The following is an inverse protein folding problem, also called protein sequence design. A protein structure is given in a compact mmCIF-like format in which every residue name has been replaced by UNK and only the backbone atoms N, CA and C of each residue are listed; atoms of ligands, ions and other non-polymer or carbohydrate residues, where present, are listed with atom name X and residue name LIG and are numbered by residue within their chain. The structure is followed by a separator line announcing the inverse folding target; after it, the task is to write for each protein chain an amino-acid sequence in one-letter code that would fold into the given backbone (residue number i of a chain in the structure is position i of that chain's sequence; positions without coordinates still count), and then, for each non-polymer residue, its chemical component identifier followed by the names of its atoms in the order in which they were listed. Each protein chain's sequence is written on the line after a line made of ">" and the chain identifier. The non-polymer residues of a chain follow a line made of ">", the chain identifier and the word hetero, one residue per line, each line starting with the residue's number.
data_IF_320825224418
#
_entry.id   IF_320825224418
#
_cell.length_a   1.000
_cell.length_b   1.000
_cell.length_c   1.000
_cell.angle_alpha   90.00
_cell.angle_beta   90.00
_cell.angle_gamma   90.00
#
_symmetry.space_group_name_H-M   'P 1'
#
loop_
_entity.id
_entity.type
_entity.pdbx_description
1 polymer ?
#
# COMPACT_ATOMS: atom_id res chain seq x y z
N UNK A 1 -50.50 10.40 -30.10
CA UNK A 1 -49.28 11.68 -29.48
C UNK A 1 -47.86 10.58 -29.29
N UNK A 2 -47.05 10.85 -30.10
CA UNK A 2 -45.50 10.21 -30.20
C UNK A 2 -45.04 10.93 -29.20
N UNK A 3 -44.58 10.66 -28.21
CA UNK A 3 -44.20 11.55 -27.22
C UNK A 3 -42.14 10.72 -27.60
N UNK A 4 -41.67 12.56 -28.36
CA UNK A 4 -40.65 11.98 -28.82
C UNK A 4 -39.33 12.35 -27.86
N UNK A 5 -39.03 11.42 -27.45
CA UNK A 5 -38.11 11.17 -26.27
C UNK A 5 -36.68 12.28 -26.71
N UNK A 6 -35.91 12.87 -25.89
CA UNK A 6 -34.83 13.55 -25.97
C UNK A 6 -34.18 12.55 -26.61
N UNK A 7 -32.71 12.35 -27.78
CA UNK A 7 -32.09 11.72 -27.77
C UNK A 7 -30.95 12.01 -27.06
N UNK A 8 -30.66 11.32 -26.14
CA UNK A 8 -29.25 11.75 -25.11
C UNK A 8 -28.30 11.41 -25.82
N UNK A 9 -26.77 11.89 -26.04
CA UNK A 9 -25.88 11.13 -26.88
C UNK A 9 -25.19 10.64 -25.53
N UNK A 10 -24.99 9.31 -25.60
CA UNK A 10 -23.89 8.87 -24.99
C UNK A 10 -22.61 8.92 -24.96
N UNK A 11 -21.87 9.93 -25.87
CA UNK A 11 -20.49 10.56 -25.99
C UNK A 11 -20.32 11.40 -24.93
N UNK A 12 -21.46 12.09 -24.46
CA UNK A 12 -21.59 13.18 -23.48
C UNK A 12 -21.45 13.22 -22.17
N UNK A 13 -22.25 11.43 -21.70
CA UNK A 13 -21.60 11.27 -20.04
C UNK A 13 -20.43 10.99 -19.86
N UNK A 14 -19.74 10.65 -21.04
CA UNK A 14 -17.83 10.32 -20.87
C UNK A 14 -17.13 11.76 -21.02
N UNK A 15 -17.54 13.22 -21.45
CA UNK A 15 -16.63 13.97 -21.62
C UNK A 15 -15.88 14.40 -21.15
N UNK A 16 -16.19 14.89 -19.28
CA UNK A 16 -15.65 15.05 -18.37
C UNK A 16 -14.08 13.92 -18.08
N UNK A 17 -14.40 12.64 -18.25
CA UNK A 17 -13.62 11.81 -18.07
C UNK A 17 -12.66 11.95 -19.24
N UNK A 18 -12.81 12.10 -20.54
CA UNK A 18 -12.20 12.43 -21.42
C UNK A 18 -11.24 13.41 -21.97
N UNK A 19 -11.99 14.91 -21.21
CA UNK A 19 -11.18 15.61 -20.94
C UNK A 19 -10.35 16.16 -19.77
N UNK A 20 -10.62 15.65 -18.43
CA UNK A 20 -10.29 15.37 -17.33
C UNK A 20 -10.02 14.10 -16.53
N UNK A 21 -9.98 13.42 -17.10
CA UNK A 21 -9.78 11.92 -16.69
C UNK A 21 -8.63 11.39 -16.15
N UNK A 22 -8.09 10.78 -15.56
CA UNK A 22 -6.78 9.73 -15.38
C UNK A 22 -6.32 9.84 -16.45
N UNK A 23 -4.91 10.44 -16.97
CA UNK A 23 -3.82 10.20 -18.31
C UNK A 23 -2.57 9.40 -17.80
N UNK A 24 -2.42 8.14 -18.06
CA UNK A 24 -1.31 8.06 -17.67
C UNK A 24 -0.15 7.08 -19.04
N UNK A 25 1.00 7.77 -18.83
CA UNK A 25 1.62 7.74 -19.49
C UNK A 25 3.35 6.95 -19.84
N UNK A 26 3.28 5.62 -20.20
CA UNK A 26 4.56 4.75 -19.99
C UNK A 26 5.63 5.10 -21.28
N UNK A 27 6.64 6.21 -20.71
CA UNK A 27 8.50 6.26 -21.37
C UNK A 27 9.25 5.34 -21.52
N UNK A 28 10.26 4.86 -22.48
CA UNK A 28 10.91 4.06 -21.87
C UNK A 28 12.27 4.40 -22.99
N UNK A 29 12.27 6.08 -23.43
CA UNK A 29 13.49 6.63 -24.12
C UNK A 29 13.47 7.84 -23.19
N UNK A 30 12.80 8.74 -23.19
CA UNK A 30 13.38 9.80 -22.08
C UNK A 30 14.34 9.88 -20.85
N UNK A 31 14.33 8.47 -20.66
CA UNK A 31 15.62 7.74 -19.51
C UNK A 31 16.61 6.60 -19.57
N UNK A 32 17.46 6.30 -19.96
CA UNK A 32 18.51 5.42 -20.47
C UNK A 32 18.46 4.22 -19.55
N UNK A 33 18.08 5.01 -17.74
CA UNK A 33 17.84 3.56 -16.93
C UNK A 33 16.84 3.19 -16.40
N UNK A 34 15.79 3.34 -16.84
CA UNK A 34 14.35 3.38 -15.98
C UNK A 34 13.50 3.98 -16.97
N UNK A 35 12.32 2.82 -16.93
CA UNK A 35 10.88 3.33 -17.46
C UNK A 35 10.30 4.68 -16.60
N UNK A 36 9.61 5.43 -17.68
CA UNK A 36 9.04 6.19 -16.55
C UNK A 36 8.04 6.50 -17.27
N UNK A 37 7.75 6.96 -15.77
CA UNK A 37 5.52 6.34 -15.93
C UNK A 37 5.29 7.65 -15.65
N UNK A 38 4.18 8.48 -16.33
CA UNK A 38 3.83 10.14 -16.35
C UNK A 38 2.54 9.46 -16.17
N UNK A 39 1.82 10.46 -14.56
CA UNK A 39 0.67 10.31 -14.43
C UNK A 39 -0.09 11.78 -14.33
N UNK A 40 -0.83 12.13 -15.12
CA UNK A 40 -2.24 13.75 -14.54
C UNK A 40 -3.09 13.24 -14.66
N UNK A 41 -3.50 14.00 -13.49
CA UNK A 41 -5.23 13.57 -13.29
C UNK A 41 -5.40 15.13 -13.03
N UNK A 42 -6.94 15.59 -12.70
CA UNK A 42 -7.58 16.18 -12.39
C UNK A 42 -8.20 16.20 -10.92
N UNK A 43 -7.55 16.83 -9.62
CA UNK A 43 -7.61 16.46 -8.43
C UNK A 43 -8.54 14.94 -7.81
N UNK A 44 -7.78 14.55 -7.44
CA UNK A 44 -8.05 12.83 -6.39
C UNK A 44 -6.53 12.93 -5.71
N UNK A 45 -7.65 13.06 -4.51
CA UNK A 45 -6.05 12.96 -3.11
C UNK A 45 -5.96 11.65 -2.90
N UNK A 46 -6.50 10.66 -3.60
CA UNK A 46 -6.21 9.15 -3.63
C UNK A 46 -4.99 8.73 -4.80
N UNK A 47 -5.26 9.27 -5.60
CA UNK A 47 -4.54 8.77 -6.80
C UNK A 47 -3.23 8.38 -6.43
N UNK A 48 -2.05 9.04 -6.02
CA UNK A 48 -1.00 8.90 -5.52
C UNK A 48 -0.55 7.34 -4.59
N UNK A 49 -1.58 7.13 -3.69
CA UNK A 49 -1.32 5.94 -3.30
C UNK A 49 -2.19 5.03 -4.24
N UNK A 50 -2.73 5.11 -4.78
CA UNK A 50 -3.20 4.37 -6.20
C UNK A 50 -2.32 3.42 -6.97
N UNK A 51 -1.97 4.75 -7.23
CA UNK A 51 -0.76 4.65 -8.17
C UNK A 51 0.81 3.66 -7.52
N UNK A 52 0.89 4.42 -6.33
CA UNK A 52 1.80 3.17 -5.64
C UNK A 52 1.44 1.72 -5.75
N UNK A 53 0.16 1.57 -5.05
CA UNK A 53 -0.14 -0.11 -4.90
C UNK A 53 0.02 -0.76 -6.18
N UNK A 54 -0.22 0.07 -7.29
CA UNK A 54 -0.35 -0.80 -8.95
C UNK A 54 1.41 -0.89 -9.46
N UNK A 55 2.31 -0.04 -8.76
CA UNK A 55 3.45 0.35 -9.36
C UNK A 55 4.16 -1.03 -8.01
N UNK A 56 3.71 -1.46 -6.79
CA UNK A 56 3.95 -1.93 -6.03
C UNK A 56 3.50 -3.41 -5.86
N UNK A 57 2.52 -3.87 -6.75
CA UNK A 57 1.81 -5.10 -7.38
C UNK A 57 2.53 -5.19 -8.37
N UNK A 58 3.58 -4.73 -9.25
CA UNK A 58 4.37 -5.36 -9.92
C UNK A 58 5.40 -5.79 -9.77
N UNK A 59 5.95 -5.61 -8.25
CA UNK A 59 7.42 -5.26 -8.05
C UNK A 59 8.21 -4.65 -8.35
N UNK A 60 7.71 -3.38 -8.31
CA UNK A 60 8.91 -2.44 -9.40
C UNK A 60 9.33 -1.57 -8.41
N UNK A 61 10.38 -0.84 -8.61
CA UNK A 61 11.23 -0.69 -7.34
C UNK A 61 11.30 1.18 -8.56
N UNK A 62 10.88 1.91 -7.11
CA UNK A 62 11.17 3.39 -7.74
C UNK A 62 12.43 3.91 -7.35
N UNK A 63 13.14 4.65 -8.67
CA UNK A 63 14.45 4.97 -8.43
C UNK A 63 14.10 6.53 -8.10
N UNK A 64 13.37 7.12 -8.33
CA UNK A 64 13.39 8.64 -9.03
C UNK A 64 11.67 8.64 -8.99
N UNK A 65 11.25 9.35 -8.10
CA UNK A 65 10.21 10.29 -8.93
C UNK A 65 9.88 11.92 -8.30
N UNK A 66 8.70 12.30 -8.79
CA UNK A 66 8.34 13.93 -8.58
C UNK A 66 7.24 13.48 -8.16
N UNK A 67 6.22 14.21 -7.32
CA UNK A 67 4.81 14.72 -7.12
C UNK A 67 4.57 15.92 -7.21
N UNK A 68 3.86 16.46 -8.12
CA UNK A 68 3.35 17.96 -7.74
C UNK A 68 2.10 17.71 -7.83
N UNK A 69 1.25 18.96 -6.82
CA UNK A 69 -0.22 19.40 -7.20
C UNK A 69 -0.17 20.93 -6.91
N UNK A 70 -1.24 21.25 -7.96
CA UNK A 70 -1.15 22.52 -8.34
C UNK A 70 -2.56 23.10 -8.47
N UNK A 71 -3.25 23.97 -7.68
CA UNK A 71 -4.65 24.01 -8.07
C UNK A 71 -5.10 23.22 -8.70
N UNK A 72 -5.62 22.10 -8.64
CA UNK A 72 -6.82 21.31 -9.32
C UNK A 72 -5.69 20.51 -9.79
N UNK A 73 -4.55 20.00 -10.28
CA UNK A 73 -4.00 19.14 -11.41
C UNK A 73 -3.17 18.61 -10.39
N UNK A 74 -2.65 17.02 -11.04
CA UNK A 74 -1.67 16.36 -10.37
C UNK A 74 -0.62 16.36 -11.70
N UNK A 75 0.41 15.98 -10.99
CA UNK A 75 1.55 15.70 -12.20
C UNK A 75 2.33 15.20 -11.44
N UNK A 76 2.67 13.66 -11.47
CA UNK A 76 3.58 12.55 -10.89
C UNK A 76 4.11 11.79 -11.83
N UNK A 77 5.41 11.88 -11.68
CA UNK A 77 6.41 11.20 -12.38
C UNK A 77 7.78 10.25 -11.60
N UNK A 78 7.34 8.68 -12.27
CA UNK A 78 7.81 7.58 -11.68
C UNK A 78 8.70 7.20 -12.36
N UNK A 79 10.45 7.24 -11.64
CA UNK A 79 11.19 6.04 -12.60
C UNK A 79 11.10 5.02 -11.67
N UNK A 80 11.05 4.00 -12.66
CA UNK A 80 10.59 2.41 -12.16
C UNK A 80 11.48 1.63 -13.02
N UNK A 81 12.14 0.86 -12.26
CA UNK A 81 12.74 -0.63 -12.86
C UNK A 81 11.97 -1.74 -12.52
N UNK A 82 12.42 -2.92 -13.01
CA UNK A 82 12.07 -4.44 -12.66
C UNK A 82 12.52 -4.32 -11.61
N UNK A 83 12.08 -5.76 -10.73
CA UNK A 83 13.29 -6.41 -9.75
C UNK A 83 14.93 -7.10 -10.33
N UNK A 84 15.10 -7.29 -11.29
CA UNK A 84 16.53 -7.40 -11.89
C UNK A 84 17.49 -5.44 -11.81
N UNK A 85 16.45 -4.62 -12.04
CA UNK A 85 17.17 -3.15 -11.91
C UNK A 85 17.01 -2.55 -13.81
N UNK A 86 16.43 -3.21 -14.04
CA UNK A 86 16.34 -2.96 -16.12
C UNK A 86 14.71 -2.19 -15.83
N UNK A 87 15.10 -1.68 -17.42
CA UNK A 87 13.53 -1.00 -17.68
C UNK A 87 12.53 -2.15 -18.24
N UNK A 88 11.41 -1.84 -17.71
CA UNK A 88 10.08 -2.20 -17.81
C UNK A 88 9.60 -2.36 -19.59
N UNK A 89 9.69 -3.65 -20.27
CA UNK A 89 9.97 -3.64 -21.46
C UNK A 89 8.43 -4.57 -21.94
N UNK A 90 8.02 -5.45 -20.91
CA UNK A 90 6.69 -6.42 -21.11
C UNK A 90 5.43 -5.72 -21.46
N UNK A 91 4.82 -5.56 -22.41
CA UNK A 91 3.60 -5.00 -23.46
C UNK A 91 2.82 -5.19 -21.90
N UNK A 92 2.55 -6.53 -21.83
CA UNK A 92 1.47 -6.37 -20.95
C UNK A 92 1.90 -6.07 -19.40
N UNK A 93 2.88 -5.76 -18.86
CA UNK A 93 2.87 -4.79 -17.84
C UNK A 93 2.65 -3.42 -17.83
N UNK A 94 3.46 -3.15 -18.87
CA UNK A 94 2.60 -1.84 -19.48
C UNK A 94 1.48 -0.89 -19.50
N UNK A 95 0.70 -2.05 -19.95
CA UNK A 95 -0.72 -1.92 -20.55
C UNK A 95 -1.38 -2.26 -19.19
N UNK A 96 -1.02 -3.15 -18.41
CA UNK A 96 -1.81 -2.70 -17.47
C UNK A 96 -1.32 -2.24 -16.25
N UNK A 97 -0.31 -1.34 -16.08
CA UNK A 97 0.19 0.08 -15.66
C UNK A 97 -0.73 1.12 -16.28
N UNK A 98 -0.98 1.08 -17.25
CA UNK A 98 -2.21 2.03 -18.09
C UNK A 98 -3.30 2.18 -17.68
N UNK A 99 -3.89 0.98 -17.95
CA UNK A 99 -5.11 0.23 -17.36
C UNK A 99 -5.71 0.39 -15.80
N UNK A 100 -4.92 0.53 -15.23
CA UNK A 100 -5.01 -0.07 -13.53
C UNK A 100 -5.15 1.79 -13.03
N UNK A 101 -4.23 2.44 -13.56
CA UNK A 101 -4.55 3.74 -13.09
C UNK A 101 -5.20 4.57 -13.64
N UNK A 102 -5.40 4.78 -15.09
CA UNK A 102 -6.49 5.37 -15.92
C UNK A 102 -8.04 4.60 -15.42
N UNK A 103 -8.17 3.44 -15.15
CA UNK A 103 -9.59 3.22 -15.16
C UNK A 103 -9.65 2.45 -13.64
N UNK A 104 -10.32 3.24 -12.75
CA UNK A 104 -9.88 3.16 -10.98
C UNK A 104 -11.36 2.01 -11.31
N UNK A 105 -12.03 1.31 -11.87
CA UNK A 105 -12.91 -0.21 -12.12
C UNK A 105 -12.08 -1.34 -12.75
N UNK A 106 -10.54 -1.20 -13.14
CA UNK A 106 -10.18 -2.53 -13.62
C UNK A 106 -10.11 -3.28 -12.48
N UNK A 107 -9.58 -5.04 -13.19
CA UNK A 107 -9.79 -5.71 -12.17
C UNK A 107 -7.91 -5.92 -11.66
N UNK A 108 -7.78 -5.34 -10.83
CA UNK A 108 -6.40 -5.55 -10.13
C UNK A 108 -6.32 -6.91 -10.59
N UNK A 109 -4.61 -6.53 -11.41
CA UNK A 109 -3.70 -7.86 -12.06
C UNK A 109 -2.79 -8.02 -10.64
N UNK A 110 -2.57 -9.35 -10.46
CA UNK A 110 -1.24 -9.80 -9.90
C UNK A 110 0.10 -10.21 -10.63
N UNK A 111 1.22 -9.81 -10.55
CA UNK A 111 2.25 -10.78 -10.98
C UNK A 111 2.93 -11.79 -10.20
N UNK A 112 2.29 -12.98 -10.72
CA UNK A 112 2.69 -14.52 -10.29
C UNK A 112 3.84 -14.87 -10.11
N UNK A 113 4.33 -15.61 -9.30
CA UNK A 113 5.86 -15.89 -9.63
C UNK A 113 6.46 -16.28 -10.80
N UNK A 114 5.94 -17.15 -12.04
CA UNK A 114 6.26 -17.04 -12.81
C UNK A 114 6.46 -16.21 -14.31
N UNK A 115 6.72 -14.77 -13.43
CA UNK A 115 6.47 -13.45 -14.07
C UNK A 115 5.09 -13.21 -15.48
N UNK A 116 3.98 -14.20 -15.36
CA UNK A 116 2.74 -14.10 -16.00
C UNK A 116 1.64 -12.96 -15.11
N UNK A 117 1.93 -11.94 -15.97
CA UNK A 117 0.35 -11.29 -15.35
C UNK A 117 -0.95 -11.69 -15.49
N UNK A 118 -1.62 -12.34 -14.70
CA UNK A 118 -2.70 -13.03 -14.54
C UNK A 118 -3.81 -11.96 -13.69
N UNK A 119 -4.96 -12.14 -14.63
CA UNK A 119 -5.78 -10.98 -13.65
C UNK A 119 -6.33 -11.30 -12.73
N UNK A 120 -6.46 -10.96 -11.21
CA UNK A 120 -6.69 -11.21 -10.11
C UNK A 120 -8.40 -11.80 -10.03
N UNK A 121 -8.20 -13.24 -10.31
CA UNK A 121 -10.21 -12.98 -10.22
C UNK A 121 -10.86 -12.48 -9.23
N UNK A 122 -12.00 -11.42 -9.05
CA UNK A 122 -12.16 -11.21 -7.83
C UNK A 122 -11.98 -11.54 -6.97
N UNK A 123 -11.17 -10.98 -6.02
CA UNK A 123 -10.88 -12.04 -4.95
C UNK A 123 -11.60 -12.42 -3.76
N UNK A 124 -12.15 -11.14 -3.47
CA UNK A 124 -13.68 -11.68 -3.45
C UNK A 124 -15.01 -13.19 -3.31
N UNK A 125 -14.72 -13.28 -4.36
CA UNK A 125 -15.71 -14.42 -5.10
C UNK A 125 -14.65 -15.79 -5.44
N UNK A 126 -13.54 -15.91 -5.13
CA UNK A 126 -12.65 -17.19 -5.04
C UNK A 126 -12.35 -17.26 -3.88
N UNK A 127 -11.73 -16.20 -2.96
CA UNK A 127 -11.20 -16.62 -1.69
C UNK A 127 -11.70 -15.92 -0.69
N UNK A 128 -11.46 -16.30 0.56
CA UNK A 128 -11.60 -15.67 1.74
C UNK A 128 -10.60 -15.49 3.26
N UNK A 129 -10.63 -14.25 3.04
CA UNK A 129 -9.68 -12.96 3.49
C UNK A 129 -9.46 -12.67 4.95
N UNK A 130 -8.00 -13.06 5.36
CA UNK A 130 -7.89 -13.69 6.80
C UNK A 130 -7.20 -12.40 7.57
N UNK A 131 -7.16 -11.58 8.83
CA UNK A 131 -6.14 -10.89 9.11
C UNK A 131 -5.86 -11.30 10.37
N UNK A 132 -4.60 -10.99 10.39
CA UNK A 132 -4.12 -11.56 12.35
C UNK A 132 -3.22 -10.65 12.70
N UNK A 133 -3.49 -10.00 13.61
CA UNK A 133 -2.45 -9.34 14.67
C UNK A 133 -2.01 -9.61 15.79
N UNK A 134 -0.60 -9.85 15.87
CA UNK A 134 -0.48 -10.47 17.32
C UNK A 134 1.04 -9.57 17.67
N UNK A 135 1.18 -10.95 18.66
CA UNK A 135 2.73 -10.73 19.31
C UNK A 135 4.02 -11.69 18.52
N UNK A 136 5.07 -10.87 17.72
CA UNK A 136 6.24 -11.63 17.08
C UNK A 136 7.08 -12.62 17.53
N UNK A 137 6.80 -13.94 17.72
CA UNK A 137 7.40 -14.99 18.40
C UNK A 137 8.11 -16.41 17.37
N UNK A 138 8.87 -16.83 17.69
CA UNK A 138 9.20 -18.36 16.93
C UNK A 138 8.51 -19.14 16.94
N UNK A 139 8.84 -19.36 16.42
CA UNK A 139 7.30 -20.60 15.80
C UNK A 139 5.28 -20.30 15.09
N UNK A 140 5.00 -18.87 15.39
CA UNK A 140 3.84 -18.35 15.22
C UNK A 140 3.39 -18.61 13.84
N UNK A 141 4.35 -18.65 12.96
CA UNK A 141 3.80 -19.35 11.62
C UNK A 141 3.25 -20.40 10.88
N UNK A 142 4.38 -21.20 12.38
CA UNK A 142 4.06 -23.04 11.92
C UNK A 142 2.71 -22.99 12.73
N UNK A 143 1.89 -22.34 14.22
CA UNK A 143 1.32 -22.82 14.76
C UNK A 143 -0.19 -22.46 13.70
N UNK A 144 -0.01 -20.90 13.00
CA UNK A 144 -1.12 -20.41 12.11
C UNK A 144 -1.61 -21.67 10.91
N UNK A 145 -0.38 -22.12 10.02
CA UNK A 145 -0.05 -23.13 9.03
C UNK A 145 -1.12 -24.53 9.80
N UNK A 146 -0.71 -24.72 11.01
CA UNK A 146 -1.31 -26.09 11.96
C UNK A 146 -2.54 -25.49 11.75
N UNK A 147 -3.05 -24.44 12.18
CA UNK A 147 -4.80 -23.95 12.21
C UNK A 147 -5.48 -24.31 10.90
N UNK A 148 -4.54 -23.25 10.11
CA UNK A 148 -5.11 -23.13 8.67
C UNK A 148 -5.40 -24.85 8.28
N UNK A 149 -4.40 -25.82 8.45
CA UNK A 149 -4.56 -27.22 7.54
C UNK A 149 -5.95 -28.30 8.22
N UNK A 150 -5.29 -27.65 9.66
CA UNK A 150 -7.12 -28.54 10.65
C UNK A 150 -8.16 -28.12 10.04
N UNK A 151 -8.42 -26.98 9.98
CA UNK A 151 -9.78 -26.55 9.00
C UNK A 151 -9.96 -26.71 7.92
N UNK A 152 -8.76 -27.14 7.00
CA UNK A 152 -9.07 -28.10 5.70
C UNK A 152 -9.29 -26.50 4.69
N UNK A 153 -8.34 -25.57 5.26
CA UNK A 153 -8.01 -24.25 4.18
C UNK A 153 -6.51 -24.22 3.66
N UNK A 154 -6.84 -24.15 2.29
CA UNK A 154 -6.10 -24.12 1.44
C UNK A 154 -5.10 -22.52 1.14
N UNK A 155 -3.94 -22.22 1.52
CA UNK A 155 -3.56 -21.09 1.72
C UNK A 155 -2.91 -20.69 0.18
N UNK A 156 -3.76 -19.67 -0.26
CA UNK A 156 -3.75 -19.09 -1.97
C UNK A 156 -2.25 -18.32 -2.17
N UNK A 157 -2.33 -17.12 -0.64
CA UNK A 157 -1.63 -16.46 -0.88
C UNK A 157 -1.62 -15.71 1.08
N UNK A 158 -0.31 -15.61 1.31
CA UNK A 158 -0.04 -14.87 2.42
C UNK A 158 1.11 -13.65 2.30
N UNK A 159 0.83 -12.28 3.16
CA UNK A 159 1.60 -11.42 3.30
C UNK A 159 1.93 -11.41 4.88
N UNK A 160 2.66 -10.58 5.09
CA UNK A 160 3.16 -10.94 6.64
C UNK A 160 4.44 -9.57 7.03
N UNK A 161 4.09 -9.03 7.96
CA UNK A 161 4.74 -8.02 8.26
C UNK A 161 5.30 -7.92 9.80
N UNK A 162 6.22 -8.16 10.05
CA UNK A 162 7.08 -8.09 11.87
C UNK A 162 7.66 -7.00 12.02
N UNK A 163 7.73 -5.85 12.73
CA UNK A 163 8.16 -5.04 13.30
C UNK A 163 8.42 -5.23 15.04
N UNK A 164 9.74 -5.41 15.52
CA UNK A 164 9.79 -5.14 16.99
C UNK A 164 9.24 -6.48 17.38
N UNK A 165 8.10 -6.43 18.36
CA UNK A 165 7.22 -7.77 19.01
C UNK A 165 5.75 -7.66 18.34
N UNK A 166 5.61 -7.06 17.11
CA UNK A 166 4.64 -7.20 16.90
C UNK A 166 4.67 -7.81 15.27
N UNK A 167 3.60 -8.58 14.99
CA UNK A 167 3.12 -9.24 13.73
C UNK A 167 1.80 -8.98 13.43
N UNK A 168 1.37 -8.72 12.17
CA UNK A 168 0.32 -8.13 10.82
C UNK A 168 0.48 -9.36 9.96
N UNK A 169 -0.48 -10.03 9.79
CA UNK A 169 -0.44 -10.59 8.59
C UNK A 169 -2.29 -10.72 8.03
N UNK A 170 -1.86 -11.21 6.43
CA UNK A 170 -3.27 -10.64 5.53
C UNK A 170 -2.95 -12.19 5.04
N UNK A 171 -4.04 -13.23 5.01
CA UNK A 171 -3.90 -14.84 4.45
C UNK A 171 -5.12 -14.57 3.07
N UNK A 172 -5.13 -14.75 1.92
CA UNK A 172 -6.41 -15.38 1.73
C UNK A 172 -6.09 -17.00 1.16
N UNK A 173 -7.04 -17.45 2.13
CA UNK A 173 -7.40 -19.00 1.93
C UNK A 173 -8.41 -19.22 0.88
N UNK A 174 -8.72 -21.15 0.45
CA UNK A 174 -9.78 -21.68 0.00
C UNK A 174 -10.27 -22.82 0.85
N UNK A 175 -11.48 -23.22 0.29
CA UNK A 175 -11.59 -24.26 1.21
C UNK A 175 -10.82 -25.29 0.23
N UNK A 176 -10.04 -26.60 0.98
CA UNK A 176 -9.60 -27.15 0.52
C UNK A 176 -10.15 -28.69 -0.81
N UNK A 177 -11.30 -28.50 0.10
CA UNK A 177 -12.48 -29.86 -0.80
C UNK A 177 -13.02 -28.66 -1.83
N UNK A 178 -13.41 -27.71 -1.96
CA UNK A 178 -14.36 -27.21 -3.32
C UNK A 178 -13.64 -26.13 -3.94
N UNK A 179 -12.24 -25.57 -3.63
CA UNK A 179 -11.27 -24.61 -3.82
C UNK A 179 -11.95 -23.08 -3.99
N UNK A 180 -13.24 -23.27 -3.28
CA UNK A 180 -14.29 -22.18 -3.46
C UNK A 180 -13.99 -21.41 -2.04
N UNK A 181 -14.54 -19.89 -1.55
CA UNK A 181 -14.48 -19.51 -0.48
C UNK A 181 -15.57 -19.88 0.49
N UNK A 182 -14.68 -20.32 1.79
CA UNK A 182 -15.63 -20.49 3.04
C UNK A 182 -16.63 -19.58 3.08
N UNK A 183 -17.68 -19.53 3.16
CA UNK A 183 -18.87 -19.31 3.49
C UNK A 183 -19.60 -19.94 4.59
N UNK A 184 -19.45 -20.99 5.50
CA UNK A 184 -19.87 -21.06 6.12
C UNK A 184 -19.60 -20.43 7.77
N UNK A 185 -20.45 -19.93 8.15
CA UNK A 185 -20.38 -19.08 9.18
C UNK A 185 -19.88 -19.77 10.98
N UNK A 186 -20.25 -21.08 10.99
CA UNK A 186 -19.51 -21.09 11.99
C UNK A 186 -18.25 -21.97 12.02
N UNK A 187 -18.02 -22.37 10.62
CA UNK A 187 -16.63 -22.58 10.20
C UNK A 187 -15.59 -21.40 10.89
N UNK A 188 -16.21 -20.51 10.07
CA UNK A 188 -15.31 -18.82 9.44
C UNK A 188 -15.29 -18.63 11.60
N UNK A 189 -15.90 -19.09 12.14
CA UNK A 189 -16.30 -18.48 13.67
C UNK A 189 -14.84 -19.30 14.27
N UNK A 190 -15.41 -20.48 13.99
CA UNK A 190 -13.99 -21.89 14.30
C UNK A 190 -12.80 -21.42 14.20
N UNK A 191 -12.59 -20.95 12.89
CA UNK A 191 -11.01 -20.22 12.21
C UNK A 191 -10.69 -19.77 13.14
N UNK A 192 -11.58 -18.27 13.71
CA UNK A 192 -11.24 -17.23 13.87
C UNK A 192 -10.77 -17.16 15.67
N UNK A 193 -11.74 -18.31 15.92
CA UNK A 193 -10.98 -18.58 17.74
C UNK A 193 -10.32 -19.28 17.79
N UNK A 194 -9.46 -20.59 16.66
CA UNK A 194 -8.61 -20.94 17.20
C UNK A 194 -7.48 -20.39 16.59
N UNK A 195 -7.32 -19.04 15.69
CA UNK A 195 -6.00 -18.37 15.10
C UNK A 195 -6.39 -17.20 16.39
N UNK A 196 -7.65 -16.90 16.86
CA UNK A 196 -7.18 -15.70 17.85
C UNK A 196 -6.02 -16.49 19.34
N UNK A 197 -6.58 -17.90 19.78
CA UNK A 197 -6.07 -18.51 20.92
C UNK A 197 -4.55 -18.68 20.18
N UNK A 198 -4.47 -18.70 19.39
CA UNK A 198 -2.76 -18.98 18.66
C UNK A 198 -1.82 -17.20 18.70
N UNK A 199 -2.75 -17.20 18.64
CA UNK A 199 -1.76 -15.33 18.47
C UNK A 199 -1.98 -14.60 19.59
N UNK A 200 -2.54 -14.90 20.44
CA UNK A 200 -3.34 -14.31 22.16
C UNK A 200 -2.46 -14.87 23.20
N UNK A 201 -1.44 -15.86 23.15
CA UNK A 201 -0.79 -16.22 24.38
C UNK A 201 -0.01 -15.53 25.02
N UNK A 202 0.40 -14.98 25.16
CA UNK A 202 0.99 -13.58 26.07
C UNK A 202 0.61 -13.63 27.07
N UNK A 203 0.87 -14.46 27.93
CA UNK A 203 0.14 -14.37 29.45
C UNK A 203 0.49 -12.33 30.42
N UNK A 204 -0.03 -11.87 29.68
CA UNK A 204 -0.31 -10.55 30.42
C UNK A 204 -1.85 -9.97 29.61
N UNK A 205 -2.63 -9.89 30.33
CA UNK A 205 -3.93 -8.67 30.16
C UNK A 205 -2.80 -7.47 30.05
N UNK A 206 -2.24 -6.62 28.45
CA UNK A 206 -1.71 -5.76 28.47
C UNK A 206 -2.84 -4.76 28.66
N UNK A 207 -2.98 -3.78 29.71
CA UNK A 207 -3.96 -2.68 29.79
C UNK A 207 -3.59 -1.49 28.97
N UNK A 208 -2.68 -1.79 27.71
CA UNK A 208 -2.96 -1.21 26.92
C UNK A 208 -3.55 -1.28 25.46
N UNK A 209 -4.42 -2.44 25.40
CA UNK A 209 -5.77 -2.83 24.73
C UNK A 209 -4.97 -3.12 23.38
N UNK A 210 -3.74 -3.41 23.21
CA UNK A 210 -3.12 -4.23 22.18
C UNK A 210 -3.68 -5.63 21.72
N UNK A 211 -4.97 -5.89 21.62
CA UNK A 211 -5.67 -7.45 21.63
C UNK A 211 -5.10 -7.91 20.65
N UNK A 212 -4.20 -8.99 20.33
CA UNK A 212 -3.81 -10.23 19.45
C UNK A 212 -5.58 -10.58 18.75
N UNK A 213 -5.65 -10.52 17.86
CA UNK A 213 -6.99 -10.81 17.13
C UNK A 213 -6.74 -11.55 15.57
N UNK A 214 -7.64 -12.28 15.31
CA UNK A 214 -8.12 -12.44 13.90
C UNK A 214 -9.27 -12.03 13.58
N UNK A 215 -9.57 -11.65 12.29
CA UNK A 215 -10.53 -11.45 11.85
C UNK A 215 -10.65 -11.71 10.43
N UNK A 216 -12.05 -11.63 9.81
CA UNK A 216 -12.42 -11.92 8.52
C UNK A 216 -12.13 -10.93 7.93
N UNK A 217 -11.66 -10.52 6.54
CA UNK A 217 -12.19 -9.77 5.90
C UNK A 217 -13.31 -9.37 5.19
N UNK A 218 -14.15 -8.63 5.48
CA UNK A 218 -15.10 -8.15 4.54
C UNK A 218 -15.12 -7.55 3.10
N UNK A 219 -15.94 -7.66 1.89
CA UNK A 219 -15.95 -7.38 0.54
C UNK A 219 -14.85 -5.93 0.77
N UNK A 220 -15.32 -4.64 1.34
CA UNK A 220 -13.95 -3.92 1.21
C UNK A 220 -12.54 -4.16 1.59
N UNK A 221 -12.83 -4.87 2.68
CA UNK A 221 -11.03 -5.60 2.58
C UNK A 221 -10.35 -6.22 2.00
N UNK A 222 -11.26 -6.90 1.02
CA UNK A 222 -10.80 -8.28 -0.13
C UNK A 222 -10.11 -7.35 -1.50
N UNK A 223 -11.05 -6.14 -1.48
CA UNK A 223 -10.61 -5.45 -2.61
C UNK A 223 -9.33 -4.25 -2.24
N UNK A 224 -8.69 -3.89 -0.84
CA UNK A 224 -7.54 -3.28 -0.79
C UNK A 224 -6.19 -4.17 -1.23
N UNK A 225 -5.21 -3.26 -1.31
CA UNK A 225 -4.06 -3.58 -1.37
C UNK A 225 -3.69 -4.66 -0.52
N UNK A 226 -2.89 -5.33 -0.18
CA UNK A 226 -2.45 -6.34 1.23
C UNK A 226 -1.36 -5.63 1.73
N UNK A 227 -0.38 -5.28 1.16
CA UNK A 227 0.21 -4.34 2.05
C UNK A 227 0.07 -3.19 2.30
N UNK A 228 -1.27 -2.27 1.60
CA UNK A 228 -1.93 -1.20 2.42
C UNK A 228 -2.22 -1.67 3.57
N UNK A 229 -2.64 -3.27 3.53
CA UNK A 229 -3.90 -2.97 4.61
C UNK A 229 -2.65 -4.10 5.82
N UNK A 230 -1.86 -4.61 5.58
CA UNK A 230 -0.78 -4.79 6.60
C UNK A 230 -0.03 -3.52 7.42
N UNK A 231 -0.07 -2.09 6.68
CA UNK A 231 0.16 -1.12 7.36
C UNK A 231 -0.84 -0.82 7.79
N UNK A 232 -1.89 -0.64 7.64
CA UNK A 232 -2.98 -0.14 9.01
C UNK A 232 -2.80 -0.75 10.26
N UNK A 233 -2.97 -2.25 9.94
CA UNK A 233 -2.61 -3.18 10.73
C UNK A 233 -1.61 -2.75 11.45
N UNK A 234 -0.38 -2.95 11.49
CA UNK A 234 0.40 -2.12 11.88
C UNK A 234 0.52 -0.92 12.71
N UNK A 235 -0.10 0.08 11.82
CA UNK A 235 -0.35 1.37 12.44
C UNK A 235 -1.57 1.28 13.57
N UNK A 236 -2.56 0.69 13.47
CA UNK A 236 -2.85 0.18 14.71
C UNK A 236 -2.60 -0.63 15.70
N UNK A 237 -1.83 -1.36 16.08
CA UNK A 237 -0.72 -1.95 16.69
C UNK A 237 0.27 -0.98 18.02
N UNK A 238 -0.01 0.19 17.25
CA UNK A 238 0.86 1.57 18.02
C UNK A 238 2.32 1.06 18.67
N UNK A 239 2.90 0.27 18.36
CA UNK A 239 4.14 -0.26 18.75
C UNK A 239 4.83 0.43 18.58
N UNK A 240 5.15 1.80 17.62
CA UNK A 240 5.64 3.19 17.83
C UNK A 240 5.76 4.11 18.92
N UNK A 241 4.23 3.90 19.34
CA UNK A 241 4.12 5.31 20.39
C UNK A 241 5.23 4.53 22.03
N UNK A 242 6.35 4.84 21.89
CA UNK A 242 7.16 4.86 22.95
C UNK A 242 6.59 5.15 24.10
N UNK A 243 7.07 5.11 25.27
CA UNK A 243 6.80 5.88 26.79
C UNK A 243 6.89 7.20 26.77
N UNK A 244 5.51 7.92 26.89
CA UNK A 244 6.14 9.51 27.00
C UNK A 244 7.29 10.01 27.99
N UNK A 245 8.33 10.21 27.19
CA UNK A 245 9.68 10.44 27.54
C UNK A 245 10.99 9.60 27.33
N UNK A 246 10.89 8.99 26.09
CA UNK A 246 11.98 8.07 25.56
C UNK A 246 11.27 8.42 23.82
N UNK A 247 12.05 9.67 23.73
CA UNK A 247 12.34 9.95 22.40
C UNK A 247 13.27 8.41 22.03
N UNK A 248 13.22 7.95 21.49
CA UNK A 248 14.12 6.56 20.51
C UNK A 248 14.64 7.12 19.58
N UNK A 249 15.41 7.66 20.61
CA UNK A 249 17.05 7.93 19.76
C UNK A 249 17.97 6.78 19.26
N UNK A 250 17.53 5.48 18.81
CA UNK A 250 18.06 4.84 18.64
C UNK A 250 17.50 3.83 17.26
N UNK A 251 17.50 4.59 15.99
CA UNK A 251 16.91 3.76 15.03
C UNK A 251 18.17 2.70 14.79
N UNK A 252 17.68 1.04 14.32
CA UNK A 252 18.41 0.18 14.46
C UNK A 252 19.59 0.34 13.42
N UNK A 253 20.60 0.47 13.61
CA UNK A 253 21.57 0.44 12.76
C UNK A 253 21.44 -0.76 11.72
N UNK A 254 20.97 -0.61 10.89
CA UNK A 254 21.11 -1.26 9.27
C UNK A 254 22.60 -1.62 8.87
N UNK A 255 23.24 -2.83 9.62
CA UNK A 255 24.50 -2.84 9.35
C UNK A 255 24.87 -3.42 7.84
N UNK A 256 24.70 -3.34 6.34
CA UNK A 256 24.91 -3.68 5.24
C UNK A 256 26.18 -3.69 5.07
N UNK A 257 26.51 -5.14 5.10
CA UNK A 257 28.12 -5.55 5.36
C UNK A 257 28.96 -5.31 3.65
N UNK A 258 30.01 -4.82 4.07
CA UNK A 258 30.90 -3.31 3.40
C UNK A 258 30.70 -2.15 3.46
N UNK A 259 29.55 -1.63 4.05
CA UNK A 259 29.97 -0.07 3.83
C UNK A 259 29.82 0.49 5.69
N UNK A 260 31.38 0.66 6.29
CA UNK A 260 31.90 1.24 6.81
C UNK A 260 31.55 2.72 7.73
N UNK A 261 30.19 2.87 7.24
CA UNK A 261 29.85 4.29 8.13
C UNK A 261 28.13 4.12 8.34
N UNK A 262 27.88 2.97 9.43
CA UNK A 262 26.38 3.53 9.75
C UNK A 262 25.45 4.69 9.69
N UNK A 263 24.71 4.71 8.55
CA UNK A 263 24.31 6.07 8.16
C UNK A 263 22.60 5.43 8.83
N UNK A 264 22.51 6.67 9.78
CA UNK A 264 21.35 6.35 10.95
C UNK A 264 19.85 6.54 9.74
N UNK A 265 18.91 6.21 9.83
CA UNK A 265 17.90 6.76 9.41
C UNK A 265 17.82 7.87 9.89
N UNK A 266 17.44 9.09 9.23
CA UNK A 266 17.22 10.27 9.82
C UNK A 266 16.04 10.98 9.07
N UNK A 267 15.15 11.18 10.04
CA UNK A 267 14.07 11.79 9.86
C UNK A 267 13.74 12.78 10.52
N UNK A 268 13.01 13.91 9.73
CA UNK A 268 12.67 15.60 9.77
C UNK A 268 11.99 15.73 9.60
N UNK A 269 11.16 16.58 10.16
CA UNK A 269 9.74 17.76 10.18
C UNK A 269 9.54 18.90 10.31
N UNK A 270 9.94 19.57 9.32
CA UNK A 270 10.22 20.98 9.60
C UNK A 270 8.57 22.05 9.34
N UNK A 271 8.08 23.08 9.96
CA UNK A 271 6.99 23.71 9.37
C UNK A 271 7.51 24.80 8.74
N UNK A 272 6.36 25.10 7.70
CA UNK A 272 6.49 26.07 6.91
C UNK A 272 5.52 26.56 6.92
N UNK A 273 5.66 28.43 7.57
CA UNK A 273 4.52 29.34 8.74
C UNK A 273 4.38 29.24 7.36
N UNK A 274 4.75 30.50 6.53
CA UNK A 274 4.62 31.24 5.34
C UNK A 274 3.41 30.61 4.43
N UNK A 275 3.19 29.22 3.64
CA UNK A 275 2.80 28.82 3.17
C UNK A 275 1.91 27.76 3.58
N UNK A 276 1.74 27.14 5.11
CA UNK A 276 1.23 26.15 5.84
C UNK A 276 1.49 24.81 5.55
N UNK A 277 2.34 24.57 4.96
CA UNK A 277 3.17 23.34 4.32
C UNK A 277 4.22 22.77 5.88
N UNK A 278 4.25 21.27 5.90
CA UNK A 278 5.20 20.61 6.82
C UNK A 278 5.75 19.83 5.41
N UNK A 279 7.35 20.13 5.93
CA UNK A 279 8.37 19.31 5.12
C UNK A 279 8.71 18.37 6.09
N UNK A 280 8.57 17.29 5.35
CA UNK A 280 9.20 15.96 5.40
C UNK A 280 10.71 15.01 4.99
N UNK A 281 11.51 15.31 5.55
CA UNK A 281 12.48 14.47 4.93
C UNK A 281 13.28 13.20 5.60
N UNK A 282 12.81 12.45 4.45
CA UNK A 282 13.72 11.07 5.24
C UNK A 282 14.68 10.55 4.37
N UNK A 283 15.91 10.74 5.03
CA UNK A 283 17.12 10.02 4.52
C UNK A 283 17.61 8.43 5.39
N UNK A 284 17.61 7.32 4.33
CA UNK A 284 17.91 6.51 5.27
C UNK A 284 18.49 5.02 4.13
N UNK A 285 18.73 3.81 4.28
CA UNK A 285 18.83 3.05 3.46
C UNK A 285 17.56 2.31 2.64
N UNK A 286 18.29 2.66 1.55
CA UNK A 286 16.96 2.08 0.20
C UNK A 286 16.73 0.74 0.68
N UNK A 287 15.24 0.50 0.63
CA UNK A 287 14.53 -0.89 0.21
C UNK A 287 13.21 -0.85 -0.79
N UNK A 288 12.82 -2.28 -1.00
CA UNK A 288 11.43 -2.02 -1.45
C UNK A 288 10.49 -1.71 -0.95
N UNK A 289 9.27 -1.05 -1.31
CA UNK A 289 8.63 -0.22 -1.25
C UNK A 289 8.75 0.63 -0.23
N UNK A 290 9.87 1.20 0.13
CA UNK A 290 10.45 2.47 1.24
C UNK A 290 9.08 3.63 0.74
N UNK A 291 9.15 4.40 -0.87
CA UNK A 291 8.32 4.86 -0.39
C UNK A 291 6.76 4.66 -0.44
N UNK A 292 6.20 3.98 -1.20
CA UNK A 292 5.03 3.32 -0.75
C UNK A 292 4.49 3.51 1.11
N UNK A 293 5.30 2.83 1.94
CA UNK A 293 5.54 3.12 3.26
C UNK A 293 5.32 4.34 3.68
N UNK A 294 6.16 5.16 3.52
CA UNK A 294 6.23 6.45 4.13
C UNK A 294 5.18 7.46 3.28
N UNK A 295 4.68 6.95 2.52
CA UNK A 295 2.84 7.63 1.96
C UNK A 295 1.71 6.93 2.09
N UNK A 296 1.83 5.93 3.17
CA UNK A 296 0.70 5.06 3.67
C UNK A 296 1.17 6.04 5.22
N UNK A 297 2.35 5.79 5.87
CA UNK A 297 2.47 6.62 6.77
C UNK A 297 1.92 7.46 7.44
N UNK A 298 1.98 8.75 5.90
CA UNK A 298 1.57 10.13 6.07
C UNK A 298 0.24 10.14 5.92
N UNK A 299 -0.30 9.42 4.73
CA UNK A 299 -1.95 9.05 4.78
C UNK A 299 -2.82 8.87 5.83
N UNK A 300 -1.71 7.54 6.77
CA UNK A 300 -2.84 7.44 8.14
C UNK A 300 -2.67 8.43 8.94
N UNK A 301 -1.42 9.35 9.05
CA UNK A 301 -1.55 10.54 10.10
C UNK A 301 -2.57 11.72 9.59
N UNK A 302 -3.38 11.55 8.27
CA UNK A 302 -3.96 12.85 8.24
C UNK A 302 -3.24 13.39 7.49
N UNK A 303 -2.46 13.56 6.55
CA UNK A 303 -1.55 14.47 6.04
C UNK A 303 -1.70 14.18 4.49
N UNK A 304 -1.56 15.03 3.35
CA UNK A 304 -1.92 14.98 1.53
C UNK A 304 -0.65 15.85 1.45
N UNK A 305 0.11 14.79 0.46
CA UNK A 305 1.08 14.97 -0.11
C UNK A 305 0.80 15.94 -1.41
N UNK A 306 1.49 17.25 -1.44
CA UNK A 306 1.33 18.23 -2.41
C UNK A 306 2.77 18.19 -3.80
N UNK A 307 3.60 17.84 -2.75
CA UNK A 307 4.66 18.01 -3.46
C UNK A 307 6.06 17.04 -2.98
N UNK A 308 6.40 16.12 -3.89
CA UNK A 308 7.55 15.63 -3.32
C UNK A 308 8.74 14.87 -4.32
N UNK A 309 10.03 15.08 -3.65
CA UNK A 309 10.92 14.38 -4.30
C UNK A 309 11.60 12.99 -3.78
N UNK A 310 11.63 12.30 -4.73
CA UNK A 310 11.99 10.72 -4.02
C UNK A 310 13.45 10.28 -4.74
N UNK A 311 14.53 10.29 -4.68
CA UNK A 311 15.48 9.55 -5.24
C UNK A 311 16.26 8.14 -4.23
N UNK A 312 16.99 7.42 -5.09
CA UNK A 312 17.79 6.47 -4.45
C UNK A 312 19.10 6.21 -4.82
N UNK A 313 19.94 7.13 -4.48
CA UNK A 313 21.82 6.72 -4.68
C UNK A 313 22.11 5.71 -4.02
N UNK A 314 22.57 4.66 -4.80
CA UNK A 314 23.19 3.76 -4.31
C UNK A 314 22.33 2.46 -3.32
N UNK A 315 22.86 2.13 -2.23
CA UNK A 315 22.15 1.95 -1.12
C UNK A 315 21.24 2.81 -0.63
N UNK A 316 21.31 4.12 -0.57
CA UNK A 316 20.82 5.18 0.38
C UNK A 316 19.62 5.38 -0.42
N UNK A 317 18.33 5.81 0.18
CA UNK A 317 17.48 7.12 -0.63
C UNK A 317 16.66 8.47 0.66
N UNK A 318 16.53 9.06 -0.22
CA UNK A 318 16.49 10.58 0.01
C UNK A 318 15.05 10.49 -0.48
N UNK A 319 14.32 10.88 0.44
CA UNK A 319 13.07 11.40 0.00
C UNK A 319 12.18 12.71 1.02
N UNK A 320 11.61 13.77 0.14
CA UNK A 320 11.22 14.93 0.72
C UNK A 320 9.77 15.05 0.02
N UNK A 321 8.89 15.55 1.19
CA UNK A 321 7.62 15.42 0.96
C UNK A 321 7.09 16.82 1.64
N UNK A 322 5.97 17.75 0.99
CA UNK A 322 5.53 18.89 1.30
C UNK A 322 3.92 18.29 1.37
N UNK A 323 3.60 18.42 2.72
CA UNK A 323 2.35 18.19 3.26
C UNK A 323 1.52 19.14 4.27
N UNK A 324 0.13 18.89 3.96
CA UNK A 324 -0.77 19.43 4.93
C UNK A 324 -1.57 18.65 5.80
N UNK A 325 -2.38 19.02 6.91
CA UNK A 325 -2.77 18.29 7.64
C UNK A 325 -3.85 18.59 7.11
N UNK A 326 -5.14 17.48 6.70
CA UNK A 326 -6.61 17.65 6.59
C UNK A 326 -7.55 17.97 7.27
N UNK A 327 -7.10 17.79 8.33
CA UNK A 327 -7.63 18.47 10.26
C UNK A 327 -7.69 19.91 10.30
N UNK A 328 -6.55 20.75 9.75
CA UNK A 328 -6.81 21.39 9.77
C UNK A 328 -7.54 22.76 9.04
N UNK A 329 -8.06 22.27 7.80
CA UNK A 329 -8.68 22.39 7.13
C UNK A 329 -10.36 23.24 6.46
N UNK A 330 -10.32 23.03 8.28
CA UNK A 330 -12.17 23.47 8.76
C UNK A 330 -11.52 24.68 9.01
N UNK A 331 -11.51 25.68 8.20
CA UNK A 331 -11.23 27.32 7.78
C UNK A 331 -12.08 27.31 6.47
N UNK A 332 -12.95 28.10 6.18
CA UNK A 332 -13.27 28.68 4.99
C UNK A 332 -12.32 29.85 4.81
N UNK A 333 -11.72 29.21 3.22
CA UNK A 333 -12.32 30.58 2.85
C UNK A 333 -12.09 30.03 1.36
N UNK A 334 -13.05 30.08 0.25
CA UNK A 334 -13.50 29.83 -0.72
C UNK A 334 -12.98 31.66 -1.29
N UNK A 335 -11.94 31.56 -2.57
CA UNK A 335 -11.84 32.58 -3.85
C UNK A 335 -11.05 31.42 -4.67
#
# INVERSE_FOLDING_TARGET
>A
MDVCCAYFDPDYENLNERIYGTRVNVDNDSCGKCTVVNVNSRNDHDLLLEVLEVLIGLELSIAKCYISSDGGWFMDVFHVRDQEGNKVYSKKAINYIEQAICTRDSPRFTVTRSNELASRPDVAAHYTGIEMIGHNRPGIFSEISAVLAEQGCNVMEAHAWSHKDSLACVAFVSDESTSSPINDPNRLASIQDHLGTVLGPGTSMDEDGHSARAHLLGADGLTSHPERRLHQLMFSSKDFDGHPGKACTAFPMLSLDGYKKGRRTVVSVDRCNEKGYSVVNVECVNRPKLMFDTVCTLTDMQFNVFHASVSSRGPFACQNYLCRNTTSGTGMDIF
#
